data_IF_848254481094
#
_entry.id   IF_848254481094
#
_cell.length_a   1.000
_cell.length_b   1.000
_cell.length_c   1.000
_cell.angle_alpha   90.00
_cell.angle_beta   90.00
_cell.angle_gamma   90.00
#
_symmetry.space_group_name_H-M   'P 1'
#
loop_
_entity.id
_entity.type
_entity.pdbx_description
1 polymer ?
#
# COMPACT_ATOMS: atom_id res chain seq x y z
N UNK A 1 -12.24 6.55 37.58
CA UNK A 1 -12.46 6.95 36.20
C UNK A 1 -12.78 6.24 35.10
N UNK A 2 -14.24 6.69 34.36
CA UNK A 2 -14.50 5.83 33.23
C UNK A 2 -13.81 6.34 32.18
N UNK A 3 -13.10 4.78 31.45
CA UNK A 3 -12.35 5.07 30.80
C UNK A 3 -12.74 4.53 29.03
N UNK A 4 -14.28 4.42 28.92
CA UNK A 4 -15.30 3.72 28.38
C UNK A 4 -14.73 5.01 26.83
N UNK A 5 -14.46 6.22 27.09
CA UNK A 5 -14.71 7.10 26.30
C UNK A 5 -13.16 7.15 25.29
N UNK A 6 -12.22 6.92 26.16
CA UNK A 6 -10.82 6.84 25.60
C UNK A 6 -10.90 5.92 24.78
N UNK A 7 -11.29 4.65 25.20
CA UNK A 7 -11.42 2.99 24.86
C UNK A 7 -11.81 3.16 23.35
N UNK A 8 -13.14 3.99 23.32
CA UNK A 8 -13.49 4.00 21.89
C UNK A 8 -12.43 4.90 21.33
N UNK A 9 -12.27 5.84 21.35
CA UNK A 9 -11.32 6.99 20.63
C UNK A 9 -10.16 5.58 20.14
N UNK A 10 -9.50 5.20 20.61
CA UNK A 10 -8.58 4.01 20.12
C UNK A 10 -8.88 3.10 19.74
N UNK A 11 -9.94 2.44 19.72
CA UNK A 11 -10.48 1.76 18.64
C UNK A 11 -10.75 2.33 17.17
N UNK A 12 -11.49 3.57 17.25
CA UNK A 12 -11.54 4.30 15.98
C UNK A 12 -9.94 4.51 15.20
N UNK A 13 -9.44 5.20 16.38
CA UNK A 13 -7.92 5.34 15.79
C UNK A 13 -6.86 3.80 15.00
N UNK A 14 -7.34 2.44 15.52
CA UNK A 14 -7.12 1.51 14.85
C UNK A 14 -7.48 1.09 14.08
N UNK A 15 -8.82 1.47 13.68
CA UNK A 15 -9.67 0.86 12.55
C UNK A 15 -9.12 2.13 11.29
N UNK A 16 -9.04 2.75 11.75
CA UNK A 16 -8.55 3.96 10.91
C UNK A 16 -7.01 3.99 10.19
N UNK A 17 -6.32 3.45 11.00
CA UNK A 17 -4.84 2.83 10.93
C UNK A 17 -4.82 1.71 9.84
N UNK A 18 -5.65 0.79 9.98
CA UNK A 18 -5.97 -0.38 9.47
C UNK A 18 -6.57 -0.28 7.77
N UNK A 19 -7.33 0.62 8.21
CA UNK A 19 -8.03 1.51 6.44
C UNK A 19 -6.97 1.85 5.40
N UNK A 20 -5.99 2.57 6.86
CA UNK A 20 -4.75 3.37 5.19
C UNK A 20 -3.82 2.16 5.21
N UNK A 21 -3.54 1.72 6.43
CA UNK A 21 -2.43 0.11 5.65
C UNK A 21 -2.60 0.07 4.60
N UNK A 22 -3.90 -1.05 4.48
CA UNK A 22 -5.01 -1.92 3.29
C UNK A 22 -4.81 -0.60 2.06
N UNK A 23 -5.07 0.23 2.05
CA UNK A 23 -5.21 1.28 1.13
C UNK A 23 -3.85 1.79 0.60
N UNK A 24 -2.60 1.47 1.44
CA UNK A 24 -1.57 1.09 1.04
C UNK A 24 -1.05 0.13 -0.02
N UNK A 25 -1.54 -0.70 0.69
CA UNK A 25 -1.33 -1.97 0.15
C UNK A 25 -1.85 -1.91 -1.29
N UNK A 26 -3.05 -1.99 -1.70
CA UNK A 26 -3.92 -1.69 -2.89
C UNK A 26 -3.10 -0.70 -3.67
N UNK A 27 -2.38 0.57 -3.25
CA UNK A 27 -1.59 1.28 -4.18
C UNK A 27 -0.67 1.12 -4.68
N UNK A 28 0.08 -0.15 -3.46
CA UNK A 28 1.66 -0.85 -4.33
C UNK A 28 1.40 -1.50 -5.12
N UNK A 29 0.36 -2.53 -4.86
CA UNK A 29 -0.33 -3.48 -5.66
C UNK A 29 -0.46 -2.93 -7.42
N UNK A 30 -1.57 -1.74 -7.24
CA UNK A 30 -1.25 -1.14 -8.60
C UNK A 30 -0.15 -0.71 -9.38
N UNK A 31 0.36 0.11 -8.31
CA UNK A 31 1.85 0.84 -8.45
C UNK A 31 3.04 -0.81 -9.76
N UNK A 32 2.90 -2.09 -9.20
CA UNK A 32 3.55 -3.07 -9.49
C UNK A 32 3.02 -3.34 -10.94
N UNK A 33 1.64 -3.65 -11.02
CA UNK A 33 0.86 -4.20 -11.87
C UNK A 33 0.86 -2.92 -13.03
N UNK A 34 0.87 -1.05 -12.92
CA UNK A 34 1.18 -0.38 -13.88
C UNK A 34 2.85 -0.58 -14.17
N UNK A 35 3.61 -1.08 -13.66
CA UNK A 35 5.10 -1.16 -14.22
C UNK A 35 5.29 -2.45 -15.04
N UNK A 36 4.76 -3.70 -14.78
CA UNK A 36 4.36 -4.84 -15.77
C UNK A 36 3.96 -4.48 -16.93
N UNK A 37 2.42 -3.48 -17.12
CA UNK A 37 1.91 -3.02 -17.96
C UNK A 37 2.59 -2.25 -18.82
N UNK A 38 3.98 -1.96 -18.29
CA UNK A 38 5.04 -1.03 -19.40
C UNK A 38 5.06 0.62 -18.73
N UNK A 39 4.03 0.87 -17.63
CA UNK A 39 4.23 2.45 -16.93
C UNK A 39 5.85 2.56 -16.92
N UNK A 40 6.34 3.96 -16.90
CA UNK A 40 7.66 4.30 -16.28
C UNK A 40 7.73 3.90 -15.15
N UNK A 41 8.45 3.81 -14.76
CA UNK A 41 9.03 3.53 -13.24
C UNK A 41 9.12 4.75 -12.64
N UNK A 42 9.77 5.85 -13.08
CA UNK A 42 10.09 6.91 -12.39
C UNK A 42 8.77 8.12 -12.00
N UNK A 43 7.72 7.87 -13.18
CA UNK A 43 6.36 8.39 -13.16
C UNK A 43 4.96 7.76 -11.92
N UNK A 44 5.60 6.40 -12.04
CA UNK A 44 4.41 5.97 -11.56
C UNK A 44 5.43 5.85 -9.74
N UNK A 45 6.53 6.36 -9.53
CA UNK A 45 6.75 6.51 -8.18
C UNK A 45 6.85 8.06 -7.43
N UNK A 46 6.67 8.64 -8.80
CA UNK A 46 6.20 10.14 -8.14
C UNK A 46 5.07 10.30 -8.12
N UNK A 47 3.61 9.51 -8.66
CA UNK A 47 2.39 9.35 -8.24
C UNK A 47 2.11 8.75 -6.98
N UNK A 48 2.92 7.79 -6.84
CA UNK A 48 2.62 7.05 -5.72
C UNK A 48 3.28 7.21 -4.33
N UNK A 49 4.28 7.99 -4.54
CA UNK A 49 5.29 8.27 -3.51
C UNK A 49 5.98 6.94 -2.76
N UNK A 50 6.13 5.79 -3.46
CA UNK A 50 7.01 4.79 -3.32
C UNK A 50 8.24 5.36 -4.08
N UNK A 51 9.18 4.42 -3.34
CA UNK A 51 10.47 4.61 -4.22
C UNK A 51 11.07 3.67 -5.62
N UNK A 52 11.49 4.47 -6.18
CA UNK A 52 11.84 3.37 -7.51
C UNK A 52 12.50 1.98 -7.42
N UNK A 53 12.96 2.00 -6.39
CA UNK A 53 14.31 1.04 -6.40
C UNK A 53 13.34 0.00 -5.54
N UNK A 54 12.16 0.47 -4.30
CA UNK A 54 11.63 -0.89 -3.84
C UNK A 54 10.48 -1.41 -5.22
N UNK A 55 10.09 -0.13 -5.81
CA UNK A 55 8.73 -1.06 -6.69
C UNK A 55 9.47 -1.45 -7.76
N UNK A 56 10.83 -1.75 -8.18
CA UNK A 56 11.09 -2.63 -9.18
C UNK A 56 11.55 -4.37 -8.28
N UNK A 57 11.81 -3.82 -6.90
CA UNK A 57 12.03 -4.79 -5.84
C UNK A 57 10.86 -5.85 -6.00
N UNK A 58 9.45 -5.24 -5.46
CA UNK A 58 8.32 -5.73 -4.91
C UNK A 58 7.72 -5.99 -6.40
N UNK A 59 7.60 -5.77 -7.71
CA UNK A 59 7.56 -6.28 -9.16
C UNK A 59 8.07 -7.24 -9.48
N UNK A 60 9.88 -7.47 -9.14
CA UNK A 60 10.39 -9.08 -9.50
C UNK A 60 10.18 -10.09 -8.20
N UNK A 61 9.88 -9.48 -6.80
CA UNK A 61 9.29 -10.33 -5.84
C UNK A 61 8.03 -11.45 -6.52
N UNK A 62 6.86 -10.03 -7.16
CA UNK A 62 5.51 -10.57 -6.85
C UNK A 62 5.55 -11.38 -8.32
N UNK A 63 6.35 -11.57 -9.24
CA UNK A 63 6.14 -12.82 -10.50
C UNK A 63 5.91 -14.05 -10.40
N UNK A 64 6.41 -14.52 -8.92
CA UNK A 64 5.63 -16.04 -8.59
C UNK A 64 3.83 -16.00 -8.64
N UNK A 65 3.06 -14.91 -9.00
CA UNK A 65 1.84 -15.15 -7.99
C UNK A 65 0.74 -14.82 -9.36
N UNK A 66 0.00 -16.32 -9.81
CA UNK A 66 -0.07 -16.85 -10.66
C UNK A 66 -1.53 -16.01 -11.19
N UNK A 67 -1.35 -15.34 -12.36
CA UNK A 67 -2.29 -14.72 -13.10
C UNK A 67 -4.01 -15.57 -12.76
N UNK A 68 -4.62 -15.15 -11.80
CA UNK A 68 -5.66 -16.16 -11.21
C UNK A 68 -6.73 -15.06 -12.01
#
# INVERSE_FOLDING_TARGET
MDLAPLELSVTRLRDVEAAVDAARADVEVEAVLAVRRGADVAEVAQLTGLNPHDLLRMEKLTDEIPAG
#
